data_IF_130062378499
#
_entry.id   IF_130062378499
#
_cell.length_a   1.000
_cell.length_b   1.000
_cell.length_c   1.000
_cell.angle_alpha   90.00
_cell.angle_beta   90.00
_cell.angle_gamma   90.00
#
_symmetry.space_group_name_H-M   'P 1'
#
loop_
_entity.id
_entity.type
_entity.pdbx_description
1 polymer ?
#
# COMPACT_ATOMS: atom_id res chain seq x y z
N UNK A 1 8.06 11.35 17.24
CA UNK A 1 7.16 11.40 16.69
C UNK A 1 7.31 10.73 15.43
N UNK A 2 6.87 9.70 14.48
CA UNK A 2 7.18 9.36 13.29
C UNK A 2 6.62 9.91 12.78
N UNK A 3 7.81 10.19 11.22
CA UNK A 3 7.36 11.34 10.42
C UNK A 3 6.39 10.57 9.00
N UNK A 4 5.95 11.50 8.01
CA UNK A 4 4.76 10.69 7.03
C UNK A 4 5.90 9.20 6.19
N UNK A 5 7.01 10.13 5.74
CA UNK A 5 7.74 8.97 5.40
C UNK A 5 8.09 7.38 5.98
N UNK A 6 8.52 7.63 7.27
CA UNK A 6 8.41 6.57 8.31
C UNK A 6 7.33 5.59 8.16
N UNK A 7 6.15 5.95 8.19
CA UNK A 7 4.81 5.75 8.47
C UNK A 7 4.59 4.80 7.02
N UNK A 8 4.79 5.58 6.12
CA UNK A 8 4.60 5.01 4.69
C UNK A 8 5.91 3.53 3.92
N UNK A 9 7.09 3.72 5.18
CA UNK A 9 8.42 2.58 4.96
C UNK A 9 7.62 1.79 5.89
N UNK A 10 6.73 1.54 7.14
CA UNK A 10 6.85 0.51 7.71
C UNK A 10 5.40 -0.10 7.24
N UNK A 11 4.64 0.63 6.71
CA UNK A 11 3.41 -0.01 5.63
C UNK A 11 3.49 -0.52 4.65
N UNK A 12 4.99 -0.93 3.89
CA UNK A 12 5.41 -1.37 2.93
C UNK A 12 6.01 -2.59 3.37
N UNK A 13 6.29 -2.24 4.90
CA UNK A 13 6.70 -3.97 5.47
C UNK A 13 5.95 -5.07 6.19
N UNK A 14 4.65 -3.95 5.92
CA UNK A 14 3.22 -5.07 6.70
C UNK A 14 3.23 -5.86 4.81
N UNK A 15 3.34 -5.27 3.90
CA UNK A 15 2.91 -6.45 2.57
C UNK A 15 3.87 -6.80 2.11
N UNK A 16 5.33 -6.62 2.52
CA UNK A 16 6.30 -7.21 1.62
C UNK A 16 7.28 -7.78 2.40
N UNK A 17 8.25 -8.77 2.00
CA UNK A 17 9.15 -9.04 2.87
C UNK A 17 9.62 -8.01 3.96
N UNK A 18 10.25 -8.98 4.73
CA UNK A 18 10.88 -8.26 5.96
C UNK A 18 11.88 -9.71 6.82
N UNK A 19 13.00 -8.67 7.14
CA UNK A 19 14.00 -9.51 8.33
C UNK A 19 13.05 -9.73 9.29
N UNK A 20 13.30 -10.75 10.07
CA UNK A 20 12.56 -11.29 11.55
C UNK A 20 13.32 -10.05 12.52
N UNK A 21 14.35 -9.70 12.54
CA UNK A 21 15.23 -8.49 13.19
C UNK A 21 14.50 -7.45 13.12
N UNK A 22 14.41 -7.20 11.68
CA UNK A 22 14.13 -6.04 11.44
C UNK A 22 12.31 -5.68 11.79
N UNK A 23 11.52 -6.19 11.66
CA UNK A 23 10.44 -7.31 12.32
C UNK A 23 9.78 -6.55 13.50
N UNK A 24 10.84 -7.66 14.39
CA UNK A 24 10.54 -7.36 16.13
C UNK A 24 10.97 -6.04 16.11
N UNK A 25 12.14 -4.92 15.56
CA UNK A 25 12.49 -3.77 15.73
C UNK A 25 11.64 -3.01 15.80
N UNK A 26 10.45 -3.09 14.82
CA UNK A 26 9.47 -1.96 13.72
C UNK A 26 8.39 -2.13 15.07
N UNK A 27 7.95 -3.53 15.77
CA UNK A 27 7.02 -3.95 16.08
C UNK A 27 7.18 -3.78 17.72
N UNK A 28 7.93 -3.13 18.27
CA UNK A 28 8.26 -2.58 19.49
C UNK A 28 7.68 -1.65 20.22
N UNK A 29 6.50 -1.68 20.82
CA UNK A 29 5.81 -1.23 21.84
C UNK A 29 5.45 0.11 21.36
N UNK A 30 6.92 0.96 21.51
CA UNK A 30 6.85 2.44 21.32
C UNK A 30 7.55 2.83 19.70
N UNK A 31 7.73 1.90 19.01
CA UNK A 31 8.02 2.07 17.62
C UNK A 31 6.57 2.24 17.19
N UNK A 32 6.11 0.84 17.58
CA UNK A 32 4.52 0.63 17.14
C UNK A 32 3.40 1.93 17.18
N UNK A 33 3.65 2.17 18.67
CA UNK A 33 3.03 3.37 19.02
C UNK A 33 2.64 4.61 17.87
N UNK A 34 4.36 4.71 17.99
CA UNK A 34 4.43 6.25 16.99
C UNK A 34 4.00 5.68 15.52
N UNK A 35 4.33 4.66 15.07
CA UNK A 35 3.68 4.24 13.79
C UNK A 35 1.98 4.42 13.69
N UNK A 36 1.17 4.05 14.38
CA UNK A 36 -0.52 3.96 14.82
C UNK A 36 -0.72 5.43 14.57
N UNK A 37 0.39 6.11 15.85
CA UNK A 37 -0.39 7.32 16.21
C UNK A 37 -0.12 8.17 14.60
N UNK A 38 1.13 7.96 13.54
CA UNK A 38 1.23 8.53 12.15
C UNK A 38 0.36 7.83 11.38
N UNK A 39 -0.09 7.27 11.06
CA UNK A 39 -1.44 6.10 10.22
C UNK A 39 -2.91 7.58 11.03
N UNK A 40 -3.43 7.54 12.21
CA UNK A 40 -4.31 8.43 12.47
C UNK A 40 -4.44 9.74 12.10
N UNK A 41 -2.82 10.01 12.14
CA UNK A 41 -2.72 11.32 11.96
C UNK A 41 -3.07 11.71 10.08
N UNK A 42 -2.54 10.97 9.34
CA UNK A 42 -2.71 10.65 8.24
C UNK A 42 -4.04 10.56 7.37
N UNK A 43 -4.79 9.81 7.96
CA UNK A 43 -6.21 9.48 8.02
C UNK A 43 -6.80 10.61 8.36
N UNK A 44 -6.82 11.52 9.52
CA UNK A 44 -7.37 12.74 9.35
C UNK A 44 -6.97 13.76 9.05
N UNK A 45 -5.98 13.95 7.89
CA UNK A 45 -5.79 15.07 7.39
C UNK A 45 -6.36 14.72 5.93
N UNK A 46 -7.60 14.95 5.60
CA UNK A 46 -8.06 14.20 4.22
C UNK A 46 -7.79 15.26 2.91
N UNK A 47 -6.89 16.08 3.59
CA UNK A 47 -6.55 17.35 2.26
C UNK A 47 -5.02 16.92 2.08
N UNK A 48 -4.29 15.81 2.67
CA UNK A 48 -2.78 16.01 2.58
C UNK A 48 -2.51 14.99 1.32
N UNK A 49 -3.52 13.82 1.46
CA UNK A 49 -3.52 12.67 0.55
C UNK A 49 -4.96 12.38 -0.16
N UNK A 50 -6.37 12.60 -0.36
CA UNK A 50 -7.11 12.44 -0.57
C UNK A 50 -7.67 13.13 -1.71
N UNK A 51 -8.47 13.18 -2.55
CA UNK A 51 -9.53 13.78 -3.63
C UNK A 51 -10.10 14.50 -2.65
N UNK A 52 -10.54 15.85 -2.39
CA UNK A 52 -11.76 16.02 -1.79
C UNK A 52 -13.54 15.47 -2.23
N UNK A 53 -13.37 14.71 -1.80
CA UNK A 53 -14.57 13.53 -1.69
C UNK A 53 -15.64 14.61 -1.18
N UNK A 54 -16.78 14.12 -1.84
CA UNK A 54 -18.01 14.88 -1.89
C UNK A 54 -18.49 14.62 -0.54
N UNK A 55 -19.35 15.15 0.24
CA UNK A 55 -19.93 14.56 1.71
C UNK A 55 -20.77 12.88 1.35
N UNK A 56 -20.96 13.11 0.10
CA UNK A 56 -21.41 11.54 -0.30
C UNK A 56 -20.72 10.61 -0.10
N UNK A 57 -19.44 10.58 -1.04
CA UNK A 57 -18.57 10.10 -1.24
C UNK A 57 -17.57 9.49 0.39
N UNK A 58 -17.96 10.68 0.98
CA UNK A 58 -17.16 10.40 2.68
C UNK A 58 -18.49 9.88 3.32
N UNK A 59 -19.30 9.71 3.19
CA UNK A 59 -20.55 8.53 3.05
C UNK A 59 -20.00 6.50 3.14
N UNK A 60 -19.82 7.09 1.78
CA UNK A 60 -19.26 5.61 1.40
C UNK A 60 -17.48 4.97 1.34
N UNK A 61 -17.19 6.02 1.84
CA UNK A 61 -15.72 5.90 2.57
C UNK A 61 -15.52 5.61 4.07
N UNK A 62 -16.54 6.11 4.52
CA UNK A 62 -16.07 5.68 6.26
C UNK A 62 -16.06 4.05 6.23
N UNK A 63 -14.78 3.62 6.68
CA UNK A 63 -14.71 2.50 7.10
C UNK A 63 -15.74 2.45 8.27
N UNK A 64 -16.41 1.29 7.83
CA UNK A 64 -17.89 1.25 8.72
C UNK A 64 -17.11 0.29 10.36
N UNK A 65 -15.94 -0.03 10.18
CA UNK A 65 -15.72 -0.36 11.41
C UNK A 65 -15.28 0.88 12.59
N UNK A 66 -14.76 1.93 12.04
CA UNK A 66 -14.46 3.57 12.90
C UNK A 66 -16.43 3.68 13.65
N UNK A 67 -17.29 3.02 13.11
CA UNK A 67 -18.77 3.37 13.89
C UNK A 67 -18.90 2.85 15.22
N UNK A 68 -18.29 1.41 14.80
CA UNK A 68 -19.07 0.31 15.54
C UNK A 68 -17.84 -0.33 16.60
N UNK A 69 -16.71 0.28 16.79
CA UNK A 69 -15.62 0.25 17.55
C UNK A 69 -15.06 1.06 18.16
N UNK A 70 -15.07 0.91 19.45
CA UNK A 70 -14.50 1.92 20.97
C UNK A 70 -12.84 2.24 20.32
N UNK A 71 -12.67 3.14 20.80
CA UNK A 71 -10.77 3.67 20.50
C UNK A 71 -10.09 2.29 21.17
N UNK A 72 -10.44 1.62 21.94
CA UNK A 72 -9.67 0.77 23.07
C UNK A 72 -9.98 -0.68 21.69
N UNK A 73 -10.60 -1.08 21.25
CA UNK A 73 -11.05 -2.05 20.56
C UNK A 73 -10.13 -1.91 19.09
N UNK A 74 -9.88 -1.01 18.50
CA UNK A 74 -9.65 -0.56 17.46
C UNK A 74 -8.09 -0.75 17.75
N UNK A 75 -7.66 -0.27 18.88
CA UNK A 75 -5.67 -0.45 19.36
C UNK A 75 -5.56 -1.99 19.74
N UNK A 76 -6.99 -2.66 20.05
CA UNK A 76 -6.43 -4.24 20.10
C UNK A 76 -6.72 -4.52 18.72
N UNK A 77 -7.24 -4.24 17.70
CA UNK A 77 -6.94 -4.49 16.29
C UNK A 77 -5.78 -4.30 15.67
N UNK A 78 -5.05 -3.07 16.16
CA UNK A 78 -3.79 -2.71 15.80
C UNK A 78 -2.80 -3.11 16.21
N UNK A 79 -2.88 -4.31 17.33
CA UNK A 79 -1.76 -4.71 17.79
C UNK A 79 -1.04 -5.41 16.90
N UNK A 80 0.94 -5.27 16.77
CA UNK A 80 1.41 -5.72 16.10
C UNK A 80 1.37 -7.67 15.78
N UNK A 81 1.38 -8.43 14.88
CA UNK A 81 1.42 -9.67 15.14
C UNK A 81 2.89 -10.15 15.27
N UNK A 82 3.01 -10.91 15.71
CA UNK A 82 3.88 -11.68 16.01
C UNK A 82 4.79 -12.52 14.26
N UNK A 83 6.02 -12.10 14.08
CA UNK A 83 6.79 -12.67 13.22
C UNK A 83 6.44 -13.78 12.31
N UNK A 84 6.24 -15.07 13.17
CA UNK A 84 5.39 -16.33 12.67
C UNK A 84 3.84 -15.92 12.00
N UNK A 85 3.06 -15.35 12.79
CA UNK A 85 1.85 -14.84 12.17
C UNK A 85 2.04 -13.84 11.36
N UNK A 86 2.73 -12.99 10.64
CA UNK A 86 2.65 -12.34 9.64
C UNK A 86 2.95 -12.94 8.22
N UNK A 87 4.35 -13.94 8.72
CA UNK A 87 3.99 -15.01 7.91
C UNK A 87 3.50 -15.91 7.12
N UNK A 88 2.59 -16.49 8.24
CA UNK A 88 1.29 -17.53 8.22
C UNK A 88 0.24 -16.37 7.70
N UNK A 89 0.05 -15.31 7.74
CA UNK A 89 -0.94 -14.33 7.52
C UNK A 89 -0.66 -14.22 5.39
N UNK A 90 0.74 -13.86 5.34
CA UNK A 90 1.06 -13.30 3.86
C UNK A 90 1.02 -14.42 2.84
N UNK A 91 1.39 -16.09 3.38
CA UNK A 91 1.34 -17.25 2.99
C UNK A 91 -0.37 -17.43 2.74
N UNK A 92 -1.05 -17.27 3.58
CA UNK A 92 -2.52 -17.60 3.02
C UNK A 92 -3.62 -16.67 2.29
N UNK A 93 -2.92 -15.42 2.20
CA UNK A 93 -4.08 -14.50 2.11
C UNK A 93 -3.34 -13.34 0.57
N UNK A 94 -1.63 -13.95 0.17
CA UNK A 94 -1.16 -12.66 -0.36
C UNK A 94 -0.52 -13.24 -1.75
N UNK A 95 -0.72 -15.38 -1.70
CA UNK A 95 0.06 -16.24 -2.43
C UNK A 95 -1.08 -16.83 -3.83
N UNK A 96 -2.06 -16.12 -3.68
CA UNK A 96 -3.27 -16.38 -5.03
C UNK A 96 -3.77 -18.15 -4.88
N UNK A 97 -4.65 -18.22 -5.52
CA UNK A 97 -5.02 -19.67 -5.88
C UNK A 97 -6.78 -19.86 -4.74
N UNK A 98 -6.28 -19.00 -3.53
CA UNK A 98 -7.01 -19.94 -2.12
C UNK A 98 -8.55 -18.92 -2.45
N UNK A 99 -9.93 -19.03 -2.16
CA UNK A 99 -10.67 -18.65 -1.96
C UNK A 99 -10.76 -16.83 -1.40
N UNK A 100 -10.04 -16.99 -0.35
CA UNK A 100 -9.35 -15.95 0.51
C UNK A 100 -8.45 -14.95 0.15
N UNK A 101 -7.65 -15.28 -0.71
CA UNK A 101 -6.39 -14.70 -0.77
C UNK A 101 -6.98 -13.41 -1.97
N UNK A 102 -6.00 -12.42 -1.79
CA UNK A 102 -5.60 -11.15 -2.44
C UNK A 102 -4.65 -10.48 -2.90
N UNK A 103 -3.58 -11.15 -3.78
CA UNK A 103 -2.57 -10.85 -4.24
C UNK A 103 -2.06 -9.10 -4.26
N UNK A 104 -1.55 -8.15 -3.06
CA UNK A 104 -1.39 -7.06 -3.45
C UNK A 104 -0.37 -6.51 -4.69
N UNK A 105 -1.12 -6.79 -5.81
CA UNK A 105 -0.41 -6.26 -7.32
C UNK A 105 -1.44 -5.74 -7.82
N UNK A 106 -1.67 -4.06 -7.98
CA UNK A 106 -2.15 -3.55 -9.13
C UNK A 106 -2.84 -3.83 -9.77
N UNK A 107 -2.08 -4.20 -11.07
CA UNK A 107 -2.46 -4.61 -12.34
C UNK A 107 -3.41 -6.16 -12.56
N UNK A 108 -3.45 -6.83 -11.20
CA UNK A 108 -4.57 -7.71 -10.81
C UNK A 108 -6.08 -7.07 -10.90
N UNK A 109 -5.97 -6.10 -10.57
CA UNK A 109 -7.80 -5.76 -10.26
C UNK A 109 -7.67 -4.51 -11.35
N UNK A 110 -7.13 -3.42 -12.31
CA UNK A 110 -6.89 -2.86 -12.66
C UNK A 110 -6.93 -3.31 -14.16
N UNK A 111 -7.97 -2.20 -15.13
CA UNK A 111 -8.56 -2.44 -16.65
C UNK A 111 -7.43 -2.56 -17.38
N UNK A 112 -6.47 -3.51 -18.18
CA UNK A 112 -5.80 -3.76 -19.34
C UNK A 112 -5.66 -2.61 -20.15
N UNK A 113 -6.68 -2.11 -20.60
CA UNK A 113 -7.53 -1.22 -21.60
C UNK A 113 -6.43 0.58 -21.25
N UNK A 114 -5.29 0.76 -22.00
CA UNK A 114 -5.02 2.01 -22.03
C UNK A 114 -6.17 2.67 -22.80
N UNK A 115 -6.95 4.11 -22.25
CA UNK A 115 -7.79 4.81 -22.90
C UNK A 115 -7.74 4.81 -24.08
N UNK A 116 -8.06 4.53 -25.33
CA UNK A 116 -7.87 4.38 -26.85
C UNK A 116 -7.52 3.25 -27.31
N UNK A 117 -7.16 2.37 -26.64
CA UNK A 117 -6.98 1.08 -27.11
C UNK A 117 -6.84 -0.14 -27.12
N UNK A 118 -8.78 -0.23 -27.23
CA UNK A 118 -9.45 -1.58 -26.88
C UNK A 118 -8.90 -2.55 -27.91
N UNK A 119 -8.45 -3.33 -27.62
CA UNK A 119 -8.36 -4.64 -28.76
C UNK A 119 -9.70 -5.64 -28.84
N UNK A 120 -10.36 -5.01 -29.94
CA UNK A 120 -11.48 -5.57 -30.34
C UNK A 120 -12.28 -7.13 -30.00
N UNK A 121 -10.64 -7.78 -29.96
CA UNK A 121 -10.93 -9.38 -29.91
C UNK A 121 -10.82 -10.09 -28.57
N UNK A 122 -10.15 -8.96 -27.46
CA UNK A 122 -9.66 -9.39 -25.99
C UNK A 122 -10.36 -9.31 -25.11
N UNK A 123 -11.54 -7.80 -25.44
CA UNK A 123 -11.84 -7.36 -24.46
C UNK A 123 -11.84 -6.73 -23.42
N UNK A 124 -12.31 -6.22 -22.19
CA UNK A 124 -11.88 -5.78 -21.03
C UNK A 124 -11.25 -6.77 -20.44
N UNK A 125 -9.94 -6.97 -19.68
CA UNK A 125 -9.15 -8.12 -19.56
C UNK A 125 -8.49 -7.63 -18.01
N UNK A 126 -9.01 -8.22 -16.74
CA UNK A 126 -8.66 -7.81 -15.49
C UNK A 126 -8.06 -9.11 -15.57
N UNK A 127 -6.55 -8.46 -14.46
CA UNK A 127 -6.09 -9.87 -13.69
C UNK A 127 -4.56 -10.33 -15.06
N UNK A 128 -4.19 -9.31 -15.30
CA UNK A 128 -2.95 -9.76 -15.88
C UNK A 128 -1.57 -9.24 -15.19
N UNK A 129 -0.30 -10.14 -14.68
CA UNK A 129 1.07 -9.46 -14.08
C UNK A 129 1.64 -8.27 -15.37
N UNK A 130 2.03 -7.51 -15.03
CA UNK A 130 3.10 -6.96 -15.53
C UNK A 130 2.03 -5.79 -17.00
N UNK A 131 0.91 -5.67 -16.10
CA UNK A 131 -0.28 -4.51 -16.81
C UNK A 131 0.71 -3.12 -17.08
N UNK A 132 -0.50 -2.24 -16.95
CA UNK A 132 -0.37 -0.57 -17.15
C UNK A 132 0.42 -0.05 -15.67
N UNK A 133 0.30 -0.52 -14.87
CA UNK A 133 0.62 0.22 -13.81
C UNK A 133 2.13 -0.63 -13.24
N UNK A 134 2.38 -1.58 -13.41
CA UNK A 134 3.54 -2.61 -13.55
C UNK A 134 4.67 -1.33 -14.46
N UNK A 135 4.07 -1.35 -15.63
CA UNK A 135 5.31 -0.69 -16.91
C UNK A 135 5.59 0.90 -16.11
N UNK A 136 4.05 1.32 -15.55
CA UNK A 136 4.24 2.78 -15.15
C UNK A 136 5.21 2.56 -14.00
N UNK A 137 5.20 1.73 -13.31
CA UNK A 137 5.84 1.23 -11.69
C UNK A 137 7.50 1.34 -12.01
N UNK A 138 7.91 0.87 -12.87
CA UNK A 138 9.16 0.25 -13.60
C UNK A 138 9.41 1.57 -14.26
N UNK A 139 8.94 2.13 -15.12
CA UNK A 139 9.21 3.45 -15.82
C UNK A 139 9.69 4.75 -14.25
N UNK A 140 8.50 4.89 -13.65
CA UNK A 140 8.72 5.92 -12.35
C UNK A 140 10.03 5.48 -11.85
N UNK A 141 10.32 4.21 -10.91
CA UNK A 141 11.46 3.89 -10.46
C UNK A 141 12.52 3.96 -11.22
N UNK A 142 13.02 3.78 -12.47
CA UNK A 142 13.96 4.24 -13.24
C UNK A 142 13.74 5.64 -13.50
N UNK A 143 12.93 6.24 -13.51
CA UNK A 143 13.46 7.95 -14.10
C UNK A 143 13.97 8.38 -12.48
N UNK A 144 13.69 8.03 -11.39
CA UNK A 144 14.08 8.15 -10.28
C UNK A 144 15.83 7.94 -10.01
N UNK A 145 16.22 6.88 -11.14
CA UNK A 145 18.07 6.56 -10.87
C UNK A 145 17.67 5.31 -9.89
N UNK A 146 16.73 4.52 -9.96
CA UNK A 146 16.11 3.31 -8.66
C UNK A 146 16.13 2.04 -9.62
N UNK A 147 16.88 1.10 -8.83
CA UNK A 147 16.46 -0.47 -9.55
C UNK A 147 15.38 -0.88 -9.17
N UNK A 148 14.06 -1.73 -9.67
CA UNK A 148 12.85 -2.04 -9.04
C UNK A 148 13.78 -3.73 -8.49
N UNK A 149 13.72 -3.83 -7.30
CA UNK A 149 14.27 -5.01 -6.38
C UNK A 149 14.01 -6.68 -7.17
N UNK A 150 15.11 -7.46 -7.10
CA UNK A 150 14.55 -8.39 -7.49
C UNK A 150 13.31 -9.40 -7.58
N UNK A 151 13.07 -9.31 -6.21
CA UNK A 151 11.71 -9.80 -5.91
C UNK A 151 10.51 -9.15 -6.06
N UNK A 152 10.66 -7.85 -6.87
CA UNK A 152 9.33 -7.19 -7.58
C UNK A 152 9.46 -7.45 -9.04
N UNK A 153 10.56 -7.93 -9.45
CA UNK A 153 10.80 -7.88 -10.96
C UNK A 153 9.36 -8.20 -11.78
N UNK A 154 8.57 -9.45 -11.72
CA UNK A 154 7.53 -9.90 -12.21
C UNK A 154 6.54 -8.96 -11.60
N UNK A 155 6.42 -8.15 -10.59
CA UNK A 155 4.95 -7.21 -9.96
C UNK A 155 5.68 -6.02 -9.39
N UNK A 156 6.33 -5.42 -10.15
CA UNK A 156 6.69 -3.77 -9.76
C UNK A 156 5.84 -2.96 -9.26
N UNK A 157 4.43 -3.05 -9.52
CA UNK A 157 3.23 -2.28 -8.99
C UNK A 157 2.61 -3.58 -7.44
N UNK A 158 3.46 -4.02 -7.28
CA UNK A 158 3.44 -4.69 -5.84
C UNK A 158 3.06 -3.51 -5.03
N UNK A 159 2.33 -3.63 -4.21
CA UNK A 159 1.56 -2.31 -3.24
C UNK A 159 3.05 -1.55 -2.17
N UNK A 160 3.53 -3.37 -1.52
CA UNK A 160 4.96 -2.93 -1.00
C UNK A 160 5.97 -2.10 -1.48
N UNK A 161 6.05 -2.11 -2.72
CA UNK A 161 6.96 -1.60 -3.50
C UNK A 161 6.49 -0.06 -3.99
N UNK A 162 5.08 0.26 -3.75
CA UNK A 162 4.36 1.74 -4.34
C UNK A 162 4.32 2.34 -2.88
N UNK A 163 4.42 1.71 -1.59
CA UNK A 163 4.34 2.39 -0.86
C UNK A 163 5.80 2.79 -0.38
N UNK A 164 6.83 1.65 -0.45
CA UNK A 164 7.88 2.11 -0.07
C UNK A 164 8.31 3.21 -1.35
N UNK A 165 8.39 3.52 -2.63
CA UNK A 165 8.03 4.73 -3.42
C UNK A 165 8.07 5.72 -2.87
N UNK A 166 6.40 5.74 -2.40
CA UNK A 166 6.56 6.93 -1.63
C UNK A 166 7.18 7.44 -0.45
N UNK A 167 7.50 6.69 0.14
CA UNK A 167 8.45 6.65 1.70
C UNK A 167 9.59 7.56 1.23
N UNK A 168 10.15 6.81 -0.30
CA UNK A 168 11.67 7.68 -0.99
C UNK A 168 10.93 9.08 -1.43
N UNK A 169 9.88 9.34 -1.61
CA UNK A 169 9.48 10.93 -2.80
C UNK A 169 9.40 11.44 -1.80
N UNK A 170 8.27 11.24 -0.46
CA UNK A 170 8.48 12.03 1.03
C UNK A 170 9.99 12.44 1.38
N UNK A 171 10.87 11.50 1.70
CA UNK A 171 12.40 11.39 1.98
C UNK A 171 12.79 12.79 1.37
N UNK A 172 12.42 12.26 0.00
CA UNK A 172 13.73 13.55 -0.99
C UNK A 172 13.09 14.68 -1.17
N UNK A 173 11.95 15.34 0.04
CA UNK A 173 11.66 16.58 -0.15
C UNK A 173 10.33 16.06 -1.61
N UNK A 174 10.18 15.69 -2.20
CA UNK A 174 9.23 15.26 -3.44
C UNK A 174 7.63 15.35 -2.66
N UNK A 175 7.34 15.81 -2.01
CA UNK A 175 5.91 16.06 -1.38
C UNK A 175 4.84 15.95 -2.33
N UNK A 176 4.80 16.80 -3.63
CA UNK A 176 3.63 17.01 -4.51
C UNK A 176 3.68 15.69 -5.13
N UNK A 177 4.66 15.22 -5.68
CA UNK A 177 4.93 14.02 -6.37
C UNK A 177 4.51 13.10 -5.73
N UNK A 178 4.48 12.59 -4.64
CA UNK A 178 4.27 11.12 -3.76
C UNK A 178 2.49 11.71 -3.33
N UNK A 179 2.10 12.98 -3.24
CA UNK A 179 0.40 13.27 -3.21
C UNK A 179 -0.15 12.86 -4.61
N UNK A 180 0.48 13.05 -5.43
CA UNK A 180 -0.08 12.82 -7.20
C UNK A 180 -0.36 11.56 -6.82
N UNK A 181 0.83 11.03 -6.74
CA UNK A 181 1.22 9.05 -6.76
C UNK A 181 -0.20 8.32 -5.65
N UNK A 182 -0.08 8.65 -4.41
CA UNK A 182 -1.19 7.73 -4.14
C UNK A 182 -2.83 8.77 -4.34
N UNK A 183 -2.59 9.69 -5.39
CA UNK A 183 -3.87 10.07 -5.61
C UNK A 183 -4.86 9.67 -6.87
N UNK A 184 -3.63 8.95 -7.69
CA UNK A 184 -3.82 8.18 -8.79
C UNK A 184 -4.38 6.99 -8.64
#
# INVERSE_FOLDING_TARGET
MMDDAAVFSVLSKCFGSVEKDEWRRLTRSATWAEFTDGVRRLLQDDTRFGKQASPIERMHVRVPMQEFLSNNEVDELFCPPLFDEKQGFAARHFTGGLPQSAIPVESLYTDWSTPGNVNPLIGKQKGLYLGASARYMRALIEQLGLEVPAEYADCPDHLALELDLVAVLLRSGMDAEARRFVAE
#
